data_IF_232399305377
#
_entry.id   IF_232399305377
#
_cell.length_a   1.000
_cell.length_b   1.000
_cell.length_c   1.000
_cell.angle_alpha   90.00
_cell.angle_beta   90.00
_cell.angle_gamma   90.00
#
_symmetry.space_group_name_H-M   'P 1'
#
loop_
_entity.id
_entity.type
_entity.pdbx_description
1 polymer ?
#
# COMPACT_ATOMS: atom_id res chain seq x y z
N UNK A 1 -4.07 -25.60 -13.05
CA UNK A 1 -3.62 -24.75 -11.69
C UNK A 1 -5.07 -24.73 -10.99
N UNK A 2 -5.53 -25.57 -9.93
CA UNK A 2 -6.67 -25.12 -9.10
C UNK A 2 -6.44 -24.58 -7.66
N UNK A 3 -7.07 -23.40 -6.96
CA UNK A 3 -7.01 -23.28 -6.09
C UNK A 3 -7.75 -23.82 -5.17
N UNK A 4 -7.28 -24.71 -3.81
CA UNK A 4 -7.77 -24.77 -3.03
C UNK A 4 -8.09 -24.16 -1.87
N UNK A 5 -9.07 -23.76 -1.14
CA UNK A 5 -9.56 -23.85 0.26
C UNK A 5 -10.68 -23.80 0.72
N UNK A 6 -10.52 -24.08 2.14
CA UNK A 6 -11.84 -24.30 2.79
C UNK A 6 -12.39 -23.12 4.06
N UNK A 7 -13.63 -22.99 4.29
CA UNK A 7 -14.06 -22.38 5.35
C UNK A 7 -14.56 -23.47 6.12
N UNK A 8 -13.76 -23.42 7.59
CA UNK A 8 -13.74 -24.09 8.62
C UNK A 8 -15.27 -24.48 9.39
N UNK A 9 -16.05 -25.38 9.82
CA UNK A 9 -16.83 -25.62 9.97
C UNK A 9 -17.42 -24.82 11.11
N UNK A 10 -17.02 -23.89 12.02
CA UNK A 10 -17.54 -23.51 13.10
C UNK A 10 -17.43 -22.33 12.93
N UNK A 11 -16.88 -21.34 11.75
CA UNK A 11 -17.10 -20.42 10.85
C UNK A 11 -19.19 -20.24 9.86
N UNK A 12 -19.60 -19.71 10.69
CA UNK A 12 -21.11 -19.19 9.60
C UNK A 12 -21.21 -17.89 8.97
N UNK A 13 -20.59 -18.56 7.86
CA UNK A 13 -20.98 -17.88 6.62
C UNK A 13 -22.00 -18.01 5.42
N UNK A 14 -22.57 -17.07 4.76
CA UNK A 14 -23.63 -17.18 3.76
C UNK A 14 -23.18 -17.38 3.00
N UNK A 15 -24.26 -17.89 2.10
CA UNK A 15 -24.28 -18.46 0.87
C UNK A 15 -23.49 -17.51 0.01
N UNK A 16 -24.03 -16.29 -0.04
CA UNK A 16 -23.69 -15.22 -0.90
C UNK A 16 -22.45 -14.73 -0.71
N UNK A 17 -21.95 -14.44 0.56
CA UNK A 17 -20.57 -14.62 1.04
C UNK A 17 -19.26 -15.78 0.52
N UNK A 18 -19.63 -17.23 0.36
CA UNK A 18 -18.98 -18.44 -0.12
C UNK A 18 -18.86 -18.20 -1.44
N UNK A 19 -19.88 -17.92 -2.12
CA UNK A 19 -19.80 -17.53 -3.85
C UNK A 19 -18.78 -16.12 -4.20
N UNK A 20 -19.04 -15.33 -3.09
CA UNK A 20 -18.23 -14.06 -3.32
C UNK A 20 -16.27 -14.74 -3.30
N UNK A 21 -16.45 -15.28 -2.39
CA UNK A 21 -14.76 -15.90 -2.02
C UNK A 21 -14.70 -16.73 -2.99
N UNK A 22 -15.37 -17.61 -3.62
CA UNK A 22 -14.94 -18.33 -4.85
C UNK A 22 -14.68 -17.80 -5.90
N UNK A 23 -15.39 -16.64 -6.19
CA UNK A 23 -14.80 -15.67 -7.52
C UNK A 23 -13.52 -15.17 -7.10
N UNK A 24 -13.44 -14.75 -6.28
CA UNK A 24 -11.87 -13.90 -5.78
C UNK A 24 -10.62 -14.82 -6.26
N UNK A 25 -10.66 -16.20 -5.26
CA UNK A 25 -9.84 -17.16 -4.81
C UNK A 25 -9.79 -17.87 -6.39
N UNK A 26 -9.33 -17.28 -7.46
CA UNK A 26 -9.19 -17.94 -8.58
C UNK A 26 -7.67 -17.79 -8.93
N UNK A 27 -7.33 -18.76 -9.62
CA UNK A 27 -6.22 -18.88 -9.91
C UNK A 27 -5.72 -17.82 -10.97
N UNK A 28 -6.51 -17.91 -11.87
CA UNK A 28 -6.08 -17.18 -13.35
C UNK A 28 -6.81 -15.73 -12.92
N UNK A 29 -6.04 -14.61 -13.03
CA UNK A 29 -6.14 -13.40 -12.80
C UNK A 29 -7.69 -12.86 -13.70
N UNK A 30 -7.55 -13.39 -15.16
CA UNK A 30 -8.20 -12.87 -16.17
C UNK A 30 -9.80 -13.59 -15.98
N UNK A 31 -9.51 -14.09 -14.59
CA UNK A 31 -11.07 -15.26 -14.60
C UNK A 31 -11.48 -14.95 -13.26
N UNK A 32 -10.76 -13.82 -12.79
CA UNK A 32 -11.18 -13.34 -11.85
C UNK A 32 -12.15 -12.27 -11.40
N UNK A 33 -12.89 -12.41 -10.24
CA UNK A 33 -13.97 -11.49 -10.28
C UNK A 33 -13.15 -9.96 -10.39
N UNK A 34 -14.23 -8.80 -10.85
CA UNK A 34 -13.44 -7.46 -10.52
C UNK A 34 -14.03 -6.74 -9.96
N UNK A 35 -13.64 -5.43 -9.68
CA UNK A 35 -13.83 -4.67 -8.66
C UNK A 35 -15.53 -4.25 -9.01
N UNK A 36 -15.54 -4.08 -10.90
CA UNK A 36 -16.95 -3.59 -11.09
C UNK A 36 -17.79 -4.21 -10.90
N UNK A 37 -17.69 -5.85 -11.07
CA UNK A 37 -18.56 -6.82 -10.56
C UNK A 37 -18.92 -7.33 -8.96
N UNK A 38 -17.94 -6.69 -8.05
CA UNK A 38 -17.94 -7.04 -7.03
C UNK A 38 -18.67 -6.24 -6.26
N UNK A 39 -19.01 -5.13 -6.76
CA UNK A 39 -19.52 -3.93 -6.29
C UNK A 39 -21.13 -4.05 -6.89
N UNK A 40 -21.62 -5.06 -7.75
CA UNK A 40 -22.90 -5.23 -8.39
C UNK A 40 -23.14 -6.58 -7.59
N UNK A 41 -22.37 -7.29 -6.52
CA UNK A 41 -22.63 -8.48 -6.37
C UNK A 41 -23.59 -8.49 -4.78
N UNK A 42 -24.76 -9.59 -5.03
CA UNK A 42 -25.57 -9.17 -4.01
C UNK A 42 -25.23 -9.37 -2.22
N UNK A 43 -24.15 -9.79 -2.16
CA UNK A 43 -23.66 -10.11 -0.23
C UNK A 43 -23.11 -8.59 -0.48
N UNK A 44 -21.98 -7.72 -1.36
CA UNK A 44 -21.28 -6.76 -1.41
C UNK A 44 -22.48 -5.46 -0.84
N UNK A 45 -23.78 -5.29 -1.88
CA UNK A 45 -25.04 -4.15 -1.35
C UNK A 45 -25.97 -4.38 -0.32
N UNK A 46 -25.28 -6.17 0.26
CA UNK A 46 -26.66 -5.78 1.49
C UNK A 46 -25.74 -5.46 2.80
N UNK A 47 -26.55 -3.96 3.19
CA UNK A 47 -26.26 -3.63 4.14
C UNK A 47 -24.90 -2.19 3.81
N UNK A 48 -24.74 -2.28 2.74
CA UNK A 48 -23.99 -1.16 2.42
C UNK A 48 -24.23 0.26 2.92
N UNK A 49 -23.69 0.73 3.57
CA UNK A 49 -24.66 2.31 3.88
C UNK A 49 -24.15 3.58 3.10
N UNK A 50 -25.20 3.92 3.02
CA UNK A 50 -25.88 4.90 2.12
C UNK A 50 -24.38 5.99 1.16
N UNK A 51 -23.98 6.71 2.62
CA UNK A 51 -22.79 7.46 2.31
C UNK A 51 -22.01 6.76 1.66
N UNK A 52 -20.97 5.50 1.39
CA UNK A 52 -20.30 5.33 0.60
C UNK A 52 -21.08 5.02 -1.02
N UNK A 53 -22.24 4.47 -0.97
CA UNK A 53 -22.62 4.79 -2.20
C UNK A 53 -22.44 6.14 -2.97
N UNK A 54 -22.99 7.12 -2.61
CA UNK A 54 -23.20 8.63 -2.34
C UNK A 54 -21.73 8.98 -2.75
N UNK A 55 -20.72 8.54 -1.95
CA UNK A 55 -19.28 9.19 -2.12
C UNK A 55 -18.67 8.70 -3.78
N UNK A 56 -19.18 7.43 -3.84
CA UNK A 56 -18.46 7.07 -4.59
C UNK A 56 -19.30 7.49 -6.02
N UNK A 57 -20.71 7.69 -6.11
CA UNK A 57 -21.35 8.09 -7.31
C UNK A 57 -20.95 9.75 -7.25
N UNK A 58 -20.81 10.69 -6.07
CA UNK A 58 -20.01 12.13 -6.23
C UNK A 58 -18.03 12.30 -6.95
N UNK A 59 -17.74 10.94 -6.99
CA UNK A 59 -16.28 10.71 -7.00
C UNK A 59 -15.29 11.23 -5.58
N UNK A 60 -16.01 11.55 -4.60
CA UNK A 60 -15.44 11.14 -3.15
C UNK A 60 -15.58 13.60 -3.38
N UNK A 61 -15.65 13.65 -4.32
CA UNK A 61 -16.03 15.34 -4.03
C UNK A 61 -16.48 16.07 -3.15
N UNK A 62 -17.07 15.98 -2.27
CA UNK A 62 -17.88 16.24 -1.13
C UNK A 62 -16.73 16.46 0.05
N UNK A 63 -16.12 14.79 0.17
CA UNK A 63 -14.57 14.82 0.96
C UNK A 63 -13.37 15.69 1.05
N UNK A 64 -13.42 16.49 -0.76
CA UNK A 64 -12.51 16.85 -0.93
C UNK A 64 -12.43 18.26 -1.00
N UNK A 65 -13.31 19.00 -0.15
CA UNK A 65 -13.00 20.78 -1.14
C UNK A 65 -12.58 21.64 0.31
N UNK A 66 -12.65 20.84 1.45
CA UNK A 66 -12.14 21.52 2.61
C UNK A 66 -10.61 21.08 3.12
N UNK A 67 -9.72 20.91 2.61
CA UNK A 67 -8.69 19.97 2.78
C UNK A 67 -7.29 19.53 1.68
N UNK A 68 -7.79 20.50 0.13
CA UNK A 68 -6.70 19.89 -0.81
C UNK A 68 -6.26 21.19 -0.61
N UNK A 69 -4.50 21.20 -0.46
CA UNK A 69 -3.19 21.40 -1.28
C UNK A 69 -3.13 21.44 -2.60
N UNK A 70 -2.84 22.85 -2.87
CA UNK A 70 -2.36 22.89 -4.15
C UNK A 70 -1.40 22.29 -5.08
N UNK A 71 -1.32 21.58 -6.13
CA UNK A 71 -0.01 20.83 -6.87
C UNK A 71 1.43 21.78 -6.26
N UNK A 72 1.05 22.96 -6.63
CA UNK A 72 2.02 23.71 -6.33
C UNK A 72 2.96 23.49 -4.90
N UNK A 73 1.93 23.92 -3.95
CA UNK A 73 2.14 23.80 -2.75
C UNK A 73 2.48 22.36 -1.99
N UNK A 74 2.37 21.25 -2.58
CA UNK A 74 2.78 20.19 -2.38
C UNK A 74 3.97 19.59 -3.05
N UNK A 75 4.41 20.42 -3.87
CA UNK A 75 5.93 19.97 -4.83
C UNK A 75 6.47 21.17 -3.57
N UNK A 76 6.05 22.04 -3.14
CA UNK A 76 6.98 22.84 -2.35
C UNK A 76 7.76 22.43 -1.60
N UNK A 77 6.37 22.06 -0.88
CA UNK A 77 6.51 20.93 1.27
C UNK A 77 7.77 19.88 0.66
N UNK A 78 7.88 19.36 -0.65
CA UNK A 78 8.48 17.91 -1.31
C UNK A 78 10.03 18.64 -1.44
N UNK A 79 10.29 19.87 -1.94
CA UNK A 79 11.40 20.42 -2.45
C UNK A 79 12.00 21.13 -0.95
N UNK A 80 11.44 21.65 0.10
CA UNK A 80 11.51 22.05 1.30
C UNK A 80 12.14 20.59 2.26
N UNK A 81 11.68 19.42 2.22
CA UNK A 81 11.60 18.30 2.74
C UNK A 81 13.01 17.40 2.18
N UNK A 82 13.56 18.05 0.99
CA UNK A 82 14.50 17.46 0.78
C UNK A 82 16.17 17.88 1.03
N UNK A 83 15.84 18.69 1.86
CA UNK A 83 16.94 19.80 2.33
C UNK A 83 17.15 19.16 3.81
N UNK A 84 18.30 18.58 4.14
CA UNK A 84 18.48 18.39 5.50
C UNK A 84 18.24 19.71 6.21
N UNK A 85 17.64 19.47 7.28
CA UNK A 85 17.88 20.66 8.38
C UNK A 85 19.11 20.98 8.61
N UNK A 86 19.78 22.36 8.44
CA UNK A 86 20.57 23.08 8.30
C UNK A 86 20.60 23.40 9.95
N UNK A 87 20.82 22.78 10.97
CA UNK A 87 20.69 23.01 12.35
C UNK A 87 20.89 24.59 12.79
N UNK A 88 20.01 25.48 12.67
CA UNK A 88 20.28 26.52 13.89
C UNK A 88 20.86 26.39 14.29
N UNK A 89 21.62 26.69 15.43
CA UNK A 89 22.89 26.88 16.70
C UNK A 89 21.93 27.46 17.53
N UNK A 90 21.37 26.74 18.59
CA UNK A 90 20.74 27.55 19.83
C UNK A 90 20.76 26.06 20.23
N UNK A 91 21.53 25.46 21.16
CA UNK A 91 21.70 25.22 22.79
C UNK A 91 20.86 23.62 22.96
N UNK A 92 22.27 22.50 22.85
CA UNK A 92 22.54 21.73 23.10
C UNK A 92 23.51 21.20 24.18
N UNK A 93 24.03 21.54 25.53
CA UNK A 93 24.85 20.94 26.41
C UNK A 93 25.44 19.40 25.80
N UNK A 94 26.85 19.69 25.87
CA UNK A 94 27.65 18.26 25.56
C UNK A 94 27.71 17.58 24.58
N UNK A 95 28.91 17.47 24.02
CA UNK A 95 30.43 17.09 24.58
C UNK A 95 31.17 17.23 23.36
N UNK A 96 32.53 18.48 24.07
CA UNK A 96 33.30 17.97 22.92
C UNK A 96 34.10 17.07 22.54
N UNK A 97 34.34 16.68 20.97
CA UNK A 97 35.88 15.92 20.79
C UNK A 97 36.32 16.44 19.07
N UNK A 98 37.14 16.26 19.29
CA UNK A 98 38.02 16.95 18.16
C UNK A 98 38.68 16.19 17.05
N UNK A 99 38.27 16.23 16.16
CA UNK A 99 39.09 15.36 14.68
C UNK A 99 38.80 15.47 13.75
N UNK A 100 38.33 16.40 12.38
CA UNK A 100 39.34 16.51 11.64
C UNK A 100 39.83 15.43 10.80
N UNK A 101 39.88 14.84 9.74
CA UNK A 101 40.18 13.50 8.98
C UNK A 101 39.26 13.97 7.67
N UNK A 102 40.20 14.17 6.19
CA UNK A 102 39.44 13.84 5.29
C UNK A 102 38.81 12.63 4.59
N UNK A 103 37.97 12.74 3.13
CA UNK A 103 38.06 12.21 1.98
C UNK A 103 38.15 10.61 2.23
N UNK A 104 37.51 9.99 1.66
CA UNK A 104 36.98 8.66 1.30
C UNK A 104 36.10 8.77 0.44
N UNK A 105 35.44 8.87 -0.63
CA UNK A 105 34.68 8.19 -1.99
C UNK A 105 34.81 6.91 -1.94
N UNK A 106 34.31 6.10 -1.77
CA UNK A 106 34.27 4.57 -2.23
C UNK A 106 33.07 3.89 -3.06
N UNK A 107 33.44 4.30 -4.27
CA UNK A 107 32.16 3.87 -5.10
C UNK A 107 32.18 1.95 -4.51
N UNK A 108 30.73 1.55 -4.05
CA UNK A 108 30.31 0.50 -4.10
C UNK A 108 29.59 0.08 -5.25
N UNK A 109 29.62 -0.36 -6.21
CA UNK A 109 29.06 -0.85 -7.23
C UNK A 109 29.62 -2.58 -6.80
N UNK A 110 28.31 -2.98 -6.04
CA UNK A 110 28.99 -4.49 -5.95
C UNK A 110 27.58 -5.41 -6.47
N UNK A 111 27.45 -5.91 -7.84
CA UNK A 111 27.23 -7.02 -8.45
C UNK A 111 26.52 -7.69 -8.08
N UNK A 112 25.73 -8.18 -7.23
CA UNK A 112 25.63 -9.84 -7.02
C UNK A 112 24.79 -10.04 -7.70
N UNK A 113 26.01 -10.83 -8.25
CA UNK A 113 25.11 -12.17 -9.39
C UNK A 113 25.50 -13.66 -8.61
N UNK A 114 24.37 -14.23 -7.35
CA UNK A 114 24.40 -15.49 -7.33
C UNK A 114 23.40 -16.65 -7.86
N UNK A 115 23.48 -16.76 -8.71
CA UNK A 115 23.22 -18.46 -8.90
C UNK A 115 22.01 -19.39 -7.73
N UNK A 116 21.35 -19.63 -8.94
CA UNK A 116 20.00 -20.40 -8.05
C UNK A 116 20.82 -21.40 -8.27
N UNK A 117 19.79 -22.57 -6.65
CA UNK A 117 19.45 -24.08 -7.02
C UNK A 117 19.01 -23.89 -5.23
N UNK A 118 17.66 -24.25 -5.75
CA UNK A 118 16.52 -24.69 -4.91
C UNK A 118 16.11 -26.30 -5.21
N UNK A 119 16.33 -27.28 -5.23
CA UNK A 119 15.79 -28.40 -5.10
C UNK A 119 14.54 -28.78 -5.18
N UNK A 120 13.35 -29.50 -5.11
CA UNK A 120 12.24 -30.30 -5.47
C UNK A 120 12.23 -31.37 -4.06
N UNK A 121 11.68 -31.21 -2.93
CA UNK A 121 11.45 -32.33 -2.27
C UNK A 121 10.09 -33.19 -2.78
N UNK A 122 10.26 -34.20 -2.23
CA UNK A 122 9.28 -35.65 -3.11
C UNK A 122 8.11 -35.44 -2.97
#
# INVERSE_FOLDING_TARGET
MSVQFSIPDYVRVSAGCKQLLSRIFVANPSKRVTIPEIKQHPWFLKNLPKELIEAEKTNYAAVERDQRQSIEEINRIIDEARTPVQGSKAGGLGIAGPSDSDDLEADLDSEVDVSGDFAVPP
#
